data_IF_641669277511
#
_entry.id   IF_641669277511
#
_cell.length_a   1.000
_cell.length_b   1.000
_cell.length_c   1.000
_cell.angle_alpha   90.00
_cell.angle_beta   90.00
_cell.angle_gamma   90.00
#
_symmetry.space_group_name_H-M   'P 1'
#
loop_
_entity.id
_entity.type
_entity.pdbx_description
1 polymer ?
#
# COMPACT_ATOMS: atom_id res chain seq x y z
N UNK A 1 -8.45 1.25 46.07
CA UNK A 1 -7.43 1.15 44.82
C UNK A 1 -7.08 2.03 44.88
N UNK A 2 -5.63 2.49 45.42
CA UNK A 2 -4.54 3.96 45.63
C UNK A 2 -4.98 4.25 44.08
N UNK A 3 -5.39 5.66 43.54
CA UNK A 3 -5.11 6.66 42.94
C UNK A 3 -3.98 6.48 41.87
N UNK A 4 -2.44 6.33 42.56
CA UNK A 4 -1.72 6.12 41.83
C UNK A 4 -1.36 4.55 40.77
N UNK A 5 -2.07 3.76 41.18
CA UNK A 5 -1.96 2.56 40.56
C UNK A 5 -2.90 3.18 39.23
N UNK A 6 -4.50 3.60 39.25
CA UNK A 6 -5.27 3.91 38.23
C UNK A 6 -4.23 5.22 36.95
N UNK A 7 -3.84 5.74 37.89
CA UNK A 7 -2.66 6.82 36.97
C UNK A 7 -1.64 5.78 36.37
N UNK A 8 -0.99 4.51 36.79
CA UNK A 8 0.18 4.13 36.02
C UNK A 8 -1.08 3.11 35.25
N UNK A 9 -1.35 2.69 35.56
CA UNK A 9 -1.99 1.69 34.46
C UNK A 9 -3.01 2.34 33.12
N UNK A 10 -3.32 3.75 33.53
CA UNK A 10 -3.75 4.53 32.53
C UNK A 10 -2.78 4.62 31.63
N UNK A 11 -1.11 5.42 32.12
CA UNK A 11 -0.20 5.57 31.31
C UNK A 11 0.56 4.21 30.40
N UNK A 12 0.10 3.35 31.07
CA UNK A 12 0.67 1.47 30.35
C UNK A 12 -0.46 1.74 29.31
N UNK A 13 -1.48 1.28 29.28
CA UNK A 13 -2.55 1.45 28.44
C UNK A 13 -2.01 2.46 27.24
N UNK A 14 -1.89 3.62 27.51
CA UNK A 14 -1.52 4.99 26.85
C UNK A 14 -0.05 4.40 25.65
N UNK A 15 0.48 3.35 26.60
CA UNK A 15 1.71 3.32 26.08
C UNK A 15 1.59 2.29 24.67
N UNK A 16 1.05 1.31 24.89
CA UNK A 16 0.81 0.02 23.89
C UNK A 16 -0.41 0.91 22.55
N UNK A 17 -1.63 1.91 22.87
CA UNK A 17 -1.98 2.51 21.80
C UNK A 17 -1.27 2.64 20.93
N UNK A 18 -0.40 3.25 20.70
CA UNK A 18 0.31 4.03 19.78
C UNK A 18 0.96 3.12 18.63
N UNK A 19 2.14 1.70 19.30
CA UNK A 19 2.43 0.98 18.58
C UNK A 19 1.36 0.50 17.65
N UNK A 20 0.32 0.06 18.36
CA UNK A 20 -1.33 -0.71 17.67
C UNK A 20 -1.70 0.29 16.49
N UNK A 21 -1.42 1.71 16.66
CA UNK A 21 -2.29 2.56 15.80
C UNK A 21 -1.07 2.52 14.59
N UNK A 22 0.34 2.31 14.60
CA UNK A 22 1.55 2.31 13.62
C UNK A 22 1.55 0.78 13.36
N UNK A 23 1.33 0.73 13.86
CA UNK A 23 1.03 -1.32 12.96
C UNK A 23 -0.26 -1.29 12.48
N UNK A 24 -1.39 -0.86 12.79
CA UNK A 24 -2.38 -0.90 12.07
C UNK A 24 -2.93 -0.24 10.86
N UNK A 25 -1.50 1.44 10.70
CA UNK A 25 -1.84 2.08 9.28
C UNK A 25 -0.49 1.48 8.83
N UNK A 26 0.57 0.60 8.84
CA UNK A 26 1.17 0.29 7.80
C UNK A 26 0.78 -0.93 7.26
N UNK A 27 0.39 -1.69 7.99
CA UNK A 27 -0.93 -3.52 7.74
C UNK A 27 -2.09 -2.46 6.34
N UNK A 28 -2.46 -1.48 6.98
CA UNK A 28 -3.59 -1.16 6.67
C UNK A 28 -3.46 -0.33 5.19
N UNK A 29 -2.69 0.49 5.44
CA UNK A 29 -1.46 0.91 3.65
C UNK A 29 -1.32 -0.06 2.73
N UNK A 30 -0.46 -1.41 3.15
CA UNK A 30 0.06 -2.34 2.56
C UNK A 30 -1.11 -3.20 1.73
N UNK A 31 -1.80 -3.45 2.69
CA UNK A 31 -3.44 -4.23 2.22
C UNK A 31 -4.36 -3.51 1.19
N UNK A 32 -4.61 -2.00 1.06
CA UNK A 32 -5.22 -1.28 0.93
C UNK A 32 -4.63 -1.41 -0.74
N UNK A 33 -2.79 -0.74 -0.44
CA UNK A 33 -2.68 -0.68 -1.85
C UNK A 33 -2.17 -1.74 -3.00
N UNK A 34 -2.19 -3.20 -2.15
CA UNK A 34 -2.37 -4.44 -2.93
C UNK A 34 -3.42 -4.69 -3.45
N UNK A 35 -4.72 -4.04 -3.22
CA UNK A 35 -6.02 -4.54 -3.63
C UNK A 35 -6.67 -3.50 -4.83
N UNK A 36 -5.75 -2.22 -4.86
CA UNK A 36 -5.93 -1.35 -5.50
C UNK A 36 -5.16 -1.44 -7.06
N UNK A 37 -3.80 -1.87 -6.17
CA UNK A 37 -2.59 -1.97 -7.50
C UNK A 37 -3.27 -3.38 -8.43
N UNK A 38 -4.11 -4.48 -7.60
CA UNK A 38 -4.74 -5.43 -8.94
C UNK A 38 -5.61 -4.80 -9.45
N UNK A 39 -6.38 -4.02 -8.56
CA UNK A 39 -7.45 -3.45 -9.61
C UNK A 39 -6.91 -2.60 -11.10
N UNK A 40 -5.87 -1.97 -10.56
CA UNK A 40 -4.81 -1.31 -11.48
C UNK A 40 -4.75 -2.22 -12.50
N UNK A 41 -3.69 -3.48 -12.09
CA UNK A 41 -3.17 -4.60 -13.08
C UNK A 41 -4.53 -5.53 -13.96
N UNK A 42 -5.31 -5.39 -13.36
CA UNK A 42 -6.47 -5.71 -13.82
C UNK A 42 -7.18 -5.01 -14.91
N UNK A 43 -7.15 -4.01 -15.08
CA UNK A 43 -7.84 -3.17 -15.79
C UNK A 43 -6.67 -2.93 -16.95
N UNK A 44 -5.45 -2.68 -16.61
CA UNK A 44 -4.21 -2.41 -17.44
C UNK A 44 -4.40 -3.96 -18.84
N UNK A 45 -4.62 -4.61 -17.50
CA UNK A 45 -4.43 -6.09 -18.40
C UNK A 45 -5.59 -6.26 -19.46
N UNK A 46 -6.84 -5.52 -19.37
CA UNK A 46 -8.16 -5.96 -20.25
C UNK A 46 -8.10 -4.51 -21.22
N UNK A 47 -6.87 -3.66 -21.12
CA UNK A 47 -6.82 -2.06 -22.14
C UNK A 47 -5.88 -2.58 -23.38
N UNK A 48 -5.08 -3.45 -22.50
CA UNK A 48 -3.89 -3.98 -23.39
C UNK A 48 -4.09 -5.33 -24.05
N UNK A 49 -4.94 -6.04 -23.62
CA UNK A 49 -5.01 -7.27 -24.14
C UNK A 49 -3.97 -8.56 -23.98
N UNK A 50 -3.13 -7.86 -22.80
CA UNK A 50 -1.71 -8.65 -23.12
C UNK A 50 -2.02 -10.11 -22.48
N UNK A 51 -1.64 -10.88 -23.42
CA UNK A 51 -1.34 -12.61 -22.88
C UNK A 51 -1.01 -13.00 -21.73
N UNK A 52 0.03 -12.16 -20.74
CA UNK A 52 0.20 -12.03 -19.40
C UNK A 52 -1.19 -11.79 -18.49
N UNK A 53 -1.70 -10.55 -18.83
CA UNK A 53 -3.22 -10.34 -18.32
C UNK A 53 -4.35 -11.61 -18.30
N UNK A 54 -3.93 -12.09 -19.12
CA UNK A 54 -5.03 -13.94 -19.20
C UNK A 54 -4.85 -14.83 -17.86
N UNK A 55 -3.38 -15.33 -17.57
CA UNK A 55 -2.81 -15.63 -16.94
C UNK A 55 -3.05 -15.27 -15.66
N UNK A 56 -2.74 -14.19 -15.21
CA UNK A 56 -2.63 -13.58 -14.12
C UNK A 56 -3.94 -13.33 -13.46
N UNK A 57 -4.98 -13.05 -14.48
CA UNK A 57 -6.19 -12.51 -14.29
C UNK A 57 -7.35 -12.97 -13.15
N UNK A 58 -7.09 -13.95 -12.77
CA UNK A 58 -7.38 -14.81 -11.71
C UNK A 58 -6.75 -15.01 -10.29
N UNK A 59 -5.09 -14.58 -10.47
CA UNK A 59 -4.44 -14.45 -8.97
C UNK A 59 -4.96 -12.83 -8.25
N UNK A 60 -4.89 -12.09 -9.78
CA UNK A 60 -5.22 -10.96 -9.32
C UNK A 60 -6.55 -10.69 -8.98
N UNK A 61 -8.01 -10.96 -9.07
CA UNK A 61 -9.01 -10.96 -8.71
C UNK A 61 -9.17 -11.57 -7.71
N UNK A 62 -8.31 -12.54 -7.69
CA UNK A 62 -8.62 -13.24 -5.92
C UNK A 62 -7.79 -12.34 -4.92
N UNK A 63 -6.65 -11.75 -5.20
CA UNK A 63 -5.64 -10.95 -4.11
C UNK A 63 -6.62 -9.43 -4.39
N UNK A 64 -7.80 -9.36 -4.93
CA UNK A 64 -8.38 -7.80 -5.06
C UNK A 64 -9.29 -8.43 -3.48
N UNK A 65 -10.12 -9.56 -3.73
CA UNK A 65 -10.47 -9.83 -2.71
C UNK A 65 -9.81 -10.19 -1.42
N UNK A 66 -9.09 -11.17 -1.74
CA UNK A 66 -7.98 -11.38 -0.39
C UNK A 66 -7.34 -10.67 0.49
N UNK A 67 -7.28 -8.83 0.00
CA UNK A 67 -6.80 -7.83 0.50
C UNK A 67 -7.44 -6.90 0.76
N UNK A 68 -8.92 -7.29 0.49
CA UNK A 68 -10.48 -6.27 0.75
C UNK A 68 -10.06 -6.08 2.88
N UNK A 69 -9.67 -7.08 3.26
CA UNK A 69 -9.81 -6.81 4.50
C UNK A 69 -8.82 -6.04 5.09
N UNK A 70 -7.70 -5.92 4.98
CA UNK A 70 -6.48 -4.35 4.60
C UNK A 70 -7.51 -3.48 4.55
N UNK A 71 -8.01 -3.01 3.66
CA UNK A 71 -8.86 -1.77 3.20
C UNK A 71 -9.98 -1.49 4.68
N UNK A 72 -10.58 -2.77 5.13
CA UNK A 72 -11.52 -2.34 6.68
C UNK A 72 -10.35 -2.44 7.96
N UNK A 73 -9.44 -2.39 7.51
CA UNK A 73 -7.96 -2.42 8.59
C UNK A 73 -7.68 -0.82 8.92
N UNK A 74 -7.55 -0.52 7.22
CA UNK A 74 -7.28 0.88 7.58
C UNK A 74 -8.54 2.08 7.74
N UNK A 75 -9.02 1.59 6.94
CA UNK A 75 -10.48 2.57 8.05
C UNK A 75 -10.73 2.41 9.62
N UNK A 76 -10.67 1.04 9.96
CA UNK A 76 -11.04 0.91 11.19
C UNK A 76 -9.52 1.78 12.61
N UNK A 77 -8.53 1.24 11.60
CA UNK A 77 -7.30 2.22 12.27
C UNK A 77 -7.49 3.67 12.45
N UNK A 78 -8.06 4.32 11.50
CA UNK A 78 -8.36 5.44 11.28
C UNK A 78 -9.72 6.23 12.01
N UNK A 79 -10.62 5.27 12.21
CA UNK A 79 -11.32 5.48 12.99
C UNK A 79 -11.04 5.52 14.51
N UNK A 80 -10.27 4.74 14.58
CA UNK A 80 -9.76 4.25 16.52
C UNK A 80 -9.29 5.77 16.52
N UNK A 81 -7.68 5.78 15.77
CA UNK A 81 -7.38 6.81 15.98
C UNK A 81 -7.43 8.25 16.25
N UNK A 82 -8.67 8.58 15.53
CA UNK A 82 -9.36 9.90 15.86
C UNK A 82 -10.17 9.91 16.82
N UNK A 83 -10.77 8.90 17.29
CA UNK A 83 -12.16 9.14 18.05
C UNK A 83 -11.17 8.57 19.78
N UNK A 84 -10.72 7.35 19.54
CA UNK A 84 -10.02 7.04 20.98
C UNK A 84 -9.05 7.08 21.34
N UNK A 85 -7.58 7.17 20.40
CA UNK A 85 -6.24 7.27 20.84
C UNK A 85 -5.59 8.35 20.55
N UNK A 86 -5.94 9.04 19.60
CA UNK A 86 -5.65 10.75 19.71
C UNK A 86 -6.77 11.32 18.93
N UNK A 87 -7.74 11.66 20.36
CA UNK A 87 -9.16 13.20 20.56
C UNK A 87 -8.38 14.28 19.67
N UNK A 88 -6.63 14.57 20.47
CA UNK A 88 -6.61 15.81 19.97
C UNK A 88 -6.12 15.66 18.78
N UNK A 89 -5.40 14.41 18.25
CA UNK A 89 -4.97 14.28 16.67
C UNK A 89 -5.57 14.47 15.98
N UNK A 90 -7.05 14.39 15.71
CA UNK A 90 -8.24 15.33 15.55
C UNK A 90 -7.40 17.22 14.85
N UNK A 91 -6.97 17.75 16.35
CA UNK A 91 -6.40 18.83 15.84
C UNK A 91 -5.41 18.85 14.68
N UNK A 92 -4.83 17.61 14.45
CA UNK A 92 -3.25 17.64 13.34
C UNK A 92 -4.37 17.30 11.81
N UNK A 93 -5.46 17.05 11.66
CA UNK A 93 -6.41 16.87 10.37
C UNK A 93 -6.91 17.86 10.49
N UNK A 94 -6.99 18.82 11.32
CA UNK A 94 -7.87 19.93 11.22
C UNK A 94 -7.40 21.37 11.88
N UNK A 95 -6.23 21.19 11.85
CA UNK A 95 -5.05 22.25 12.30
C UNK A 95 -3.79 21.83 12.63
N UNK A 96 -3.60 22.03 11.47
CA UNK A 96 -2.00 22.16 10.93
C UNK A 96 -2.01 23.79 11.36
N UNK A 97 -1.10 23.89 12.48
CA UNK A 97 -1.38 25.22 13.17
C UNK A 97 -1.41 26.55 11.84
N UNK A 98 -2.40 26.98 10.98
CA UNK A 98 -2.26 27.94 9.77
C UNK A 98 -1.31 29.04 10.21
N UNK A 99 -1.58 29.26 11.57
CA UNK A 99 -0.71 30.35 12.00
C UNK A 99 0.68 30.44 11.84
N UNK A 100 1.32 29.22 11.48
CA UNK A 100 2.99 29.45 11.23
C UNK A 100 3.21 30.11 10.03
N UNK A 101 3.86 31.10 10.42
CA UNK A 101 4.79 31.69 8.98
C UNK A 101 5.34 30.95 7.98
N UNK A 102 5.59 29.68 8.30
CA UNK A 102 6.57 29.14 7.89
C UNK A 102 5.02 28.02 6.59
N UNK A 103 4.10 28.36 6.91
CA UNK A 103 2.98 27.31 6.03
C UNK A 103 2.35 28.47 5.15
N UNK A 104 2.07 29.51 5.96
CA UNK A 104 1.97 30.81 5.05
C UNK A 104 2.80 31.49 3.76
N UNK A 105 3.69 31.20 4.39
CA UNK A 105 4.94 31.83 2.89
C UNK A 105 5.16 31.16 1.68
N UNK A 106 4.53 29.82 1.60
CA UNK A 106 5.04 28.71 0.88
C UNK A 106 3.99 28.49 -0.31
N UNK A 107 2.72 29.10 -0.19
CA UNK A 107 1.46 29.49 -1.23
C UNK A 107 1.40 27.73 -2.13
N UNK A 108 1.92 26.73 -1.15
CA UNK A 108 2.08 25.05 -2.17
C UNK A 108 0.62 24.77 -1.74
N UNK A 109 -0.09 24.92 -2.63
CA UNK A 109 -1.64 24.73 -3.03
C UNK A 109 -2.38 24.33 -1.40
N UNK A 110 -3.27 25.34 -1.33
CA UNK A 110 -4.29 25.56 -0.52
C UNK A 110 -5.12 24.40 0.46
N UNK A 111 -4.28 23.09 0.26
CA UNK A 111 -4.49 22.32 0.99
C UNK A 111 -4.53 22.72 2.86
N UNK A 112 -4.54 23.65 2.99
CA UNK A 112 -5.21 24.22 4.83
C UNK A 112 -6.08 24.22 4.28
N UNK A 113 -7.23 24.23 3.03
CA UNK A 113 -8.36 24.17 3.42
C UNK A 113 -9.24 23.52 4.40
N UNK A 114 -9.95 23.89 5.85
CA UNK A 114 -10.36 23.22 7.07
C UNK A 114 -10.95 22.01 6.48
N UNK A 115 -11.75 22.69 5.43
CA UNK A 115 -13.02 21.20 4.89
C UNK A 115 -12.50 20.05 4.55
N UNK A 116 -11.14 20.41 3.41
CA UNK A 116 -10.52 18.76 3.60
C UNK A 116 -9.90 18.35 4.69
N UNK A 117 -9.78 18.92 6.07
CA UNK A 117 -8.89 18.28 7.26
C UNK A 117 -10.01 17.54 8.15
N UNK A 118 -11.30 18.33 7.48
CA UNK A 118 -12.00 17.85 8.93
C UNK A 118 -12.57 16.37 8.87
N UNK A 119 -12.42 15.99 10.09
CA UNK A 119 -12.26 14.09 9.80
C UNK A 119 -13.51 13.66 9.47
N UNK A 120 -15.05 14.47 9.69
CA UNK A 120 -16.44 13.92 8.67
C UNK A 120 -15.29 13.32 7.39
N UNK A 121 -15.09 14.73 6.81
CA UNK A 121 -14.59 14.29 5.46
C UNK A 121 -13.46 13.06 4.95
N UNK A 122 -12.97 13.24 6.34
CA UNK A 122 -11.71 11.72 5.93
C UNK A 122 -12.35 10.36 6.44
N UNK A 123 -13.17 10.35 7.11
CA UNK A 123 -14.71 9.28 6.82
C UNK A 123 -15.26 9.15 5.75
N UNK A 124 -15.84 10.17 5.04
CA UNK A 124 -16.50 9.86 3.65
C UNK A 124 -15.34 9.48 2.87
N UNK A 125 -14.20 10.28 2.78
CA UNK A 125 -13.20 9.44 1.62
C UNK A 125 -13.26 8.11 2.06
N UNK A 126 -13.12 7.75 3.06
CA UNK A 126 -12.38 6.44 3.29
C UNK A 126 -13.49 5.37 3.05
N UNK A 127 -14.48 5.73 3.34
CA UNK A 127 -15.97 5.25 2.76
C UNK A 127 -16.19 5.13 1.65
N UNK A 128 -15.87 6.15 0.67
CA UNK A 128 -15.92 5.88 -0.23
C UNK A 128 -14.73 5.13 -1.33
N UNK A 129 -13.90 5.39 -0.63
CA UNK A 129 -12.69 4.29 -1.64
C UNK A 129 -13.21 2.53 -1.29
N UNK A 130 -13.27 2.47 0.08
CA UNK A 130 -14.26 1.15 0.73
C UNK A 130 -15.41 0.88 -0.46
N UNK A 131 -16.08 1.52 -0.52
CA UNK A 131 -17.30 1.35 -1.70
C UNK A 131 -16.75 1.16 -3.00
N UNK A 132 -16.16 2.00 -3.43
CA UNK A 132 -15.80 1.73 -4.72
C UNK A 132 -14.50 0.49 -4.94
N UNK A 133 -13.80 0.38 -4.22
CA UNK A 133 -12.60 -0.72 -4.31
C UNK A 133 -13.92 -2.46 -4.39
N UNK A 134 -14.42 -2.08 -3.23
CA UNK A 134 -15.83 -3.39 -3.49
C UNK A 134 -16.68 -3.48 -4.40
N UNK A 135 -17.34 -2.15 -5.13
CA UNK A 135 -17.79 -2.08 -6.13
C UNK A 135 -16.88 -2.51 -7.48
N UNK A 136 -15.51 -1.82 -7.95
CA UNK A 136 -14.97 -2.14 -8.46
C UNK A 136 -14.49 -3.77 -8.70
N UNK A 137 -14.28 -4.04 -7.31
CA UNK A 137 -14.05 -5.62 -7.62
C UNK A 137 -14.71 -6.40 -7.97
N UNK A 138 -16.47 -6.30 -7.85
CA UNK A 138 -17.40 -7.22 -8.16
C UNK A 138 -17.44 -7.00 -9.73
N UNK A 139 -17.00 -5.79 -10.46
CA UNK A 139 -17.79 -5.82 -11.78
C UNK A 139 -16.01 -6.49 -11.94
N UNK A 140 -15.66 -6.39 -11.91
CA UNK A 140 -14.07 -6.84 -12.58
C UNK A 140 -14.14 -8.56 -12.26
N UNK A 141 -14.86 -8.95 -10.92
CA UNK A 141 -14.93 -10.50 -10.99
C UNK A 141 -15.97 -10.99 -11.94
N UNK A 142 -17.45 -10.42 -12.00
CA UNK A 142 -18.22 -10.57 -12.96
C UNK A 142 -17.75 -10.71 -14.42
N UNK A 143 -16.73 -9.23 -14.84
CA UNK A 143 -16.48 -9.50 -16.53
C UNK A 143 -15.22 -10.55 -16.54
N UNK A 144 -15.09 -11.20 -15.55
CA UNK A 144 -13.46 -12.04 -15.59
C UNK A 144 -14.04 -13.27 -15.35
N UNK A 145 -14.87 -13.77 -15.34
CA UNK A 145 -16.14 -14.99 -15.50
C UNK A 145 -17.10 -15.32 -16.46
N UNK A 146 -17.52 -14.30 -17.11
CA UNK A 146 -17.85 -14.39 -18.55
C UNK A 146 -17.42 -13.91 -19.55
N UNK A 147 -17.57 -14.60 -20.47
CA UNK A 147 -16.49 -15.03 -22.13
C UNK A 147 -16.95 -13.92 -22.76
N UNK A 148 -18.26 -13.05 -23.14
CA UNK A 148 -18.69 -12.80 -24.06
C UNK A 148 -20.04 -11.99 -23.65
N UNK A 149 -20.56 -11.08 -22.55
CA UNK A 149 -21.70 -10.28 -22.18
C UNK A 149 -21.16 -9.01 -22.62
N UNK A 150 -20.28 -8.48 -23.00
CA UNK A 150 -19.71 -7.00 -23.17
C UNK A 150 -18.82 -6.45 -24.33
N UNK A 151 -19.55 -5.45 -24.59
CA UNK A 151 -19.07 -5.35 -26.29
C UNK A 151 -17.66 -5.10 -26.01
N UNK A 152 -16.96 -5.30 -26.85
CA UNK A 152 -15.45 -4.54 -26.37
C UNK A 152 -14.84 -3.19 -26.05
N UNK A 153 -15.57 -2.47 -27.55
CA UNK A 153 -15.13 -1.37 -26.72
C UNK A 153 -15.59 -0.93 -25.14
N UNK A 154 -17.01 -1.08 -24.72
CA UNK A 154 -17.55 -0.99 -23.68
C UNK A 154 -16.69 -1.67 -22.21
N UNK A 155 -15.81 -2.59 -22.59
CA UNK A 155 -14.84 -2.96 -21.74
C UNK A 155 -13.46 -2.50 -21.84
N UNK A 156 -13.09 -1.71 -22.97
CA UNK A 156 -12.21 -1.06 -23.22
C UNK A 156 -12.36 0.23 -22.25
N UNK A 157 -13.68 0.63 -22.37
CA UNK A 157 -13.59 2.02 -21.95
C UNK A 157 -13.64 2.17 -20.36
N UNK A 158 -14.75 1.16 -19.67
CA UNK A 158 -14.51 0.99 -18.23
C UNK A 158 -13.67 0.35 -17.63
N UNK A 159 -12.03 -0.08 -18.16
CA UNK A 159 -11.49 -0.27 -17.90
C UNK A 159 -10.59 1.10 -17.88
N UNK A 160 -10.59 1.81 -18.74
CA UNK A 160 -9.61 2.83 -18.40
C UNK A 160 -10.38 3.84 -17.35
N UNK A 161 -11.76 4.02 -17.28
CA UNK A 161 -11.86 4.87 -16.13
C UNK A 161 -11.30 4.23 -14.90
N UNK A 162 -12.00 2.97 -14.51
CA UNK A 162 -11.21 2.53 -12.89
C UNK A 162 -10.27 2.53 -13.19
N UNK A 163 -9.32 2.23 -14.26
CA UNK A 163 -7.43 3.08 -13.79
C UNK A 163 -7.31 4.25 -13.11
N UNK A 164 -8.21 4.87 -14.22
CA UNK A 164 -8.14 6.46 -13.28
C UNK A 164 -8.45 7.00 -12.05
N UNK A 165 -9.55 5.72 -11.79
CA UNK A 165 -10.20 6.36 -10.26
C UNK A 165 -9.54 5.57 -9.65
N UNK A 166 -8.54 4.19 -9.74
CA UNK A 166 -8.21 3.39 -8.68
C UNK A 166 -6.56 4.08 -8.28
N UNK A 167 -6.11 5.03 -9.83
CA UNK A 167 -4.94 5.61 -9.29
C UNK A 167 -5.54 7.16 -8.86
N UNK A 168 -6.62 7.84 -8.74
CA UNK A 168 -6.73 8.86 -7.84
C UNK A 168 -6.95 8.36 -6.62
N UNK A 169 -7.58 7.23 -6.25
CA UNK A 169 -7.78 6.80 -5.16
C UNK A 169 -6.30 6.48 -3.96
N UNK A 170 -6.10 5.97 -4.50
CA UNK A 170 -4.67 6.16 -4.06
C UNK A 170 -3.65 7.02 -3.87
N UNK A 171 -3.51 8.16 -4.94
CA UNK A 171 -3.10 9.34 -4.84
C UNK A 171 -3.97 10.35 -3.25
N UNK A 172 -5.31 9.95 -3.51
CA UNK A 172 -5.63 10.38 -2.11
C UNK A 172 -5.72 10.02 -0.67
N UNK A 173 -5.68 8.94 -0.66
CA UNK A 173 -5.20 8.03 0.79
C UNK A 173 -3.49 8.57 0.86
N UNK A 174 -2.68 8.08 -0.47
CA UNK A 174 -1.16 8.69 0.06
C UNK A 174 -1.43 10.14 0.92
N UNK A 175 -2.22 11.25 0.52
CA UNK A 175 -1.85 12.20 1.03
C UNK A 175 -2.50 12.58 2.30
N UNK A 176 -3.84 11.57 3.09
CA UNK A 176 -4.43 11.47 3.77
C UNK A 176 -3.49 10.33 4.95
N UNK A 177 -3.19 9.57 4.72
CA UNK A 177 -2.34 9.03 5.07
C UNK A 177 -0.91 9.66 5.67
N UNK A 178 -0.47 10.50 4.70
CA UNK A 178 0.55 10.90 5.36
C UNK A 178 0.39 12.44 6.54
N UNK A 179 -0.59 13.09 6.26
CA UNK A 179 -1.19 14.33 7.15
C UNK A 179 -1.32 13.51 8.20
N UNK A 180 -1.91 12.26 8.58
CA UNK A 180 -2.37 11.56 10.09
C UNK A 180 -1.48 11.38 10.35
N UNK A 181 0.00 11.46 9.96
CA UNK A 181 1.33 11.57 10.85
C UNK A 181 1.95 12.76 11.71
N UNK A 182 0.89 13.70 11.10
CA UNK A 182 0.78 15.22 11.79
C UNK A 182 2.42 15.76 10.88
N UNK A 183 2.32 15.92 9.92
CA UNK A 183 3.86 15.69 8.90
C UNK A 183 3.47 16.73 7.78
N UNK A 184 4.64 17.75 7.53
CA UNK A 184 4.13 18.19 5.90
C UNK A 184 3.64 16.94 5.20
N UNK A 185 2.27 17.77 3.84
CA UNK A 185 2.82 16.73 3.06
C UNK A 185 3.83 16.88 1.81
N UNK A 186 4.25 16.18 1.53
CA UNK A 186 5.18 16.01 0.21
C UNK A 186 4.80 15.99 -1.31
N UNK A 187 4.87 17.22 -1.81
CA UNK A 187 4.19 16.88 -2.89
C UNK A 187 4.14 15.94 -4.30
N UNK A 188 5.04 15.01 -3.98
CA UNK A 188 5.56 13.74 -4.95
C UNK A 188 4.75 12.65 -4.47
N UNK A 189 3.98 12.59 -3.03
CA UNK A 189 3.86 11.39 -1.85
C UNK A 189 2.78 11.27 -2.88
N UNK A 190 1.58 11.63 -3.46
CA UNK A 190 0.36 10.83 -4.01
C UNK A 190 1.45 9.57 -5.33
N UNK A 191 2.10 10.18 -5.95
CA UNK A 191 2.96 9.37 -7.00
C UNK A 191 3.31 8.15 -6.21
N UNK A 192 4.24 8.63 -5.44
CA UNK A 192 4.93 7.76 -4.35
C UNK A 192 4.50 6.64 -3.65
N UNK A 193 3.09 6.85 -3.29
CA UNK A 193 1.73 5.78 -2.94
C UNK A 193 1.68 5.02 -3.93
N UNK A 194 0.74 5.76 -5.52
CA UNK A 194 0.45 4.76 -6.66
C UNK A 194 1.81 3.92 -7.27
N UNK A 195 3.16 3.96 -6.73
CA UNK A 195 3.87 3.15 -7.83
C UNK A 195 4.51 2.24 -6.39
N UNK A 196 4.96 2.25 -5.27
CA UNK A 196 4.30 1.86 -4.08
C UNK A 196 3.42 0.75 -4.04
N UNK A 197 2.40 1.10 -4.17
CA UNK A 197 1.05 -0.02 -4.43
C UNK A 197 1.28 -0.84 -5.35
N UNK A 198 1.26 -0.23 -6.96
CA UNK A 198 1.86 -1.14 -7.98
C UNK A 198 2.99 -2.55 -8.14
N UNK A 199 4.20 -1.91 -7.43
CA UNK A 199 4.74 -2.30 -6.90
C UNK A 199 4.77 -3.73 -6.15
N UNK A 200 4.14 -3.65 -5.24
CA UNK A 200 3.69 -4.60 -4.23
C UNK A 200 2.82 -5.92 -4.81
N UNK A 201 1.59 -4.74 -5.13
CA UNK A 201 0.69 -5.85 -6.54
C UNK A 201 1.13 -6.72 -7.02
N UNK A 202 2.05 -6.12 -8.04
CA UNK A 202 2.36 -7.28 -8.85
C UNK A 202 3.30 -8.37 -8.03
N UNK A 203 4.10 -7.88 -7.26
CA UNK A 203 4.96 -8.67 -6.72
C UNK A 203 4.14 -10.06 -6.11
N UNK A 204 3.23 -9.09 -5.41
CA UNK A 204 2.42 -10.54 -4.64
C UNK A 204 1.66 -11.65 -5.95
N UNK A 205 1.41 -10.31 -7.09
CA UNK A 205 0.67 -11.48 -7.92
C UNK A 205 1.54 -12.00 -8.61
N UNK A 206 2.90 -11.96 -9.03
CA UNK A 206 4.09 -12.90 -9.93
C UNK A 206 4.18 -14.26 -8.25
N UNK A 207 4.42 -13.49 -7.01
CA UNK A 207 4.64 -14.55 -6.41
C UNK A 207 3.74 -15.78 -6.05
N UNK A 208 2.32 -15.48 -6.31
CA UNK A 208 1.24 -16.04 -6.37
C UNK A 208 0.86 -17.25 -7.53
N UNK A 209 1.50 -16.50 -8.44
CA UNK A 209 1.70 -17.61 -9.73
C UNK A 209 2.65 -18.26 -9.92
N UNK A 210 3.58 -18.34 -8.89
CA UNK A 210 5.01 -18.94 -9.00
C UNK A 210 4.95 -20.41 -7.69
N UNK A 211 4.19 -19.52 -6.95
CA UNK A 211 3.67 -20.57 -5.56
C UNK A 211 2.20 -21.74 -6.48
N UNK A 212 1.40 -21.13 -6.99
CA UNK A 212 0.75 -22.08 -8.15
C UNK A 212 0.96 -22.83 -9.21
N UNK A 213 1.68 -23.02 -9.85
CA UNK A 213 2.64 -23.43 -10.39
C UNK A 213 2.48 -24.60 -10.30
N UNK A 214 2.82 -24.94 -9.05
CA UNK A 214 3.10 -26.37 -8.76
C UNK A 214 1.66 -27.31 -8.55
N UNK A 215 0.91 -26.58 -8.51
CA UNK A 215 -0.57 -26.96 -8.61
C UNK A 215 -1.57 -27.67 -9.93
N UNK A 216 -0.74 -26.73 -11.12
CA UNK A 216 -1.25 -26.73 -12.04
C UNK A 216 -0.28 -27.26 -13.26
N UNK A 217 0.75 -28.00 -12.97
CA UNK A 217 1.54 -28.31 -13.94
C UNK A 217 2.12 -27.50 -14.81
N UNK A 218 2.39 -25.97 -14.28
CA UNK A 218 3.27 -24.70 -14.74
C UNK A 218 3.70 -24.34 -16.30
N UNK A 219 2.46 -25.08 -16.91
CA UNK A 219 2.52 -25.09 -18.66
C UNK A 219 2.03 -23.61 -19.03
N UNK A 220 2.75 -22.75 -19.75
CA UNK A 220 2.25 -21.42 -20.22
C UNK A 220 2.46 -20.05 -19.57
N UNK A 221 2.96 -20.07 -18.26
CA UNK A 221 3.14 -18.93 -17.72
C UNK A 221 4.64 -18.22 -18.39
N UNK A 222 4.29 -16.80 -18.68
CA UNK A 222 5.56 -15.67 -19.85
C UNK A 222 5.96 -15.06 -18.44
N UNK A 223 7.19 -16.11 -17.85
CA UNK A 223 7.90 -15.29 -16.96
C UNK A 223 9.21 -14.33 -17.44
N UNK A 224 9.50 -14.78 -18.65
CA UNK A 224 10.63 -13.44 -19.29
C UNK A 224 9.46 -12.15 -19.56
N UNK A 225 8.07 -12.12 -19.45
CA UNK A 225 7.27 -11.04 -19.53
C UNK A 225 7.28 -10.22 -17.72
N UNK A 226 6.85 -11.06 -17.10
CA UNK A 226 6.32 -10.88 -15.36
C UNK A 226 7.78 -9.88 -15.39
N UNK A 227 8.96 -11.10 -15.51
CA UNK A 227 10.20 -10.61 -15.25
C UNK A 227 11.08 -9.11 -15.49
N UNK A 228 10.31 -8.97 -16.62
CA UNK A 228 10.89 -7.45 -17.40
C UNK A 228 9.41 -6.36 -16.50
N UNK A 229 8.63 -6.33 -16.33
CA UNK A 229 7.35 -5.71 -16.00
C UNK A 229 7.77 -5.00 -14.38
N UNK A 230 8.29 -6.05 -13.78
CA UNK A 230 8.73 -6.24 -12.28
C UNK A 230 10.05 -5.23 -12.10
N UNK A 231 10.62 -5.34 -13.72
CA UNK A 231 12.02 -4.66 -13.75
C UNK A 231 11.75 -3.62 -13.64
N UNK A 232 10.96 -2.94 -14.51
CA UNK A 232 10.39 -1.16 -15.32
C UNK A 232 9.57 -1.14 -13.79
N UNK A 233 9.14 -1.84 -13.09
CA UNK A 233 8.40 -1.52 -11.82
C UNK A 233 9.06 -0.91 -11.00
N UNK A 234 10.15 -1.37 -11.01
CA UNK A 234 11.58 -1.29 -9.51
C UNK A 234 12.12 -0.44 -10.05
N UNK A 235 12.69 0.38 -11.34
CA UNK A 235 12.96 1.06 -12.06
C UNK A 235 12.26 2.47 -11.33
N UNK A 236 10.73 2.27 -11.98
CA UNK A 236 9.79 3.42 -11.92
C UNK A 236 9.72 3.84 -10.56
N UNK A 237 9.77 2.92 -9.40
CA UNK A 237 9.52 3.01 -7.83
C UNK A 237 11.38 3.39 -7.43
N UNK A 238 12.28 3.57 -8.01
CA UNK A 238 13.53 3.89 -7.46
C UNK A 238 13.27 5.17 -7.73
N UNK A 239 13.09 5.68 -9.16
CA UNK A 239 12.70 7.30 -9.44
C UNK A 239 12.11 8.21 -8.98
N UNK A 240 10.63 7.48 -8.56
CA UNK A 240 9.96 8.47 -8.15
C UNK A 240 10.38 8.73 -6.55
N UNK A 241 10.61 7.10 -5.85
CA UNK A 241 11.63 7.49 -4.70
C UNK A 241 12.70 8.76 -4.28
N UNK A 242 13.61 8.24 -5.40
CA UNK A 242 14.69 9.26 -5.23
C UNK A 242 14.22 10.54 -5.81
N UNK A 243 13.36 11.20 -6.68
CA UNK A 243 12.53 12.23 -7.05
C UNK A 243 12.27 13.12 -6.09
N UNK A 244 11.31 12.06 -4.88
CA UNK A 244 10.70 12.65 -3.98
C UNK A 244 11.61 13.35 -2.49
N UNK A 245 12.80 12.61 -3.12
CA UNK A 245 14.04 12.76 -1.90
C UNK A 245 14.85 14.14 -2.39
N UNK A 246 14.67 14.08 -3.72
CA UNK A 246 15.67 15.10 -4.09
C UNK A 246 15.24 16.59 -4.51
N UNK A 247 13.58 16.20 -4.34
CA UNK A 247 12.72 17.57 -4.61
C UNK A 247 12.77 18.20 -3.46
N UNK A 248 13.34 17.54 -1.74
CA UNK A 248 12.52 18.21 -0.70
C UNK A 248 14.21 18.54 -0.57
N UNK A 249 14.94 17.63 -0.65
CA UNK A 249 16.43 18.07 -0.24
C UNK A 249 17.46 19.45 -0.88
N UNK A 250 16.81 19.18 -2.20
CA UNK A 250 17.09 20.72 -2.99
C UNK A 250 16.65 21.57 -3.08
N UNK A 251 14.85 21.63 -2.54
CA UNK A 251 14.26 22.82 -2.22
C UNK A 251 14.56 23.58 -0.77
N UNK A 252 15.38 22.59 -0.12
CA UNK A 252 15.76 23.28 1.68
C UNK A 252 14.58 23.71 2.04
N UNK A 253 13.29 23.01 2.11
CA UNK A 253 12.35 23.21 2.51
C UNK A 253 12.20 23.22 4.18
N UNK A 254 12.60 23.91 5.59
CA UNK A 254 12.66 23.34 6.72
C UNK A 254 11.57 22.22 7.17
N UNK A 255 9.75 22.59 7.14
CA UNK A 255 8.63 22.11 7.54
C UNK A 255 9.28 20.82 6.99
N UNK A 256 9.44 20.63 5.37
CA UNK A 256 9.23 18.73 4.55
C UNK A 256 10.65 18.22 5.44
N UNK A 257 11.76 18.81 4.93
CA UNK A 257 12.63 17.79 5.93
C UNK A 257 12.59 17.64 7.10
N UNK A 258 11.49 17.86 7.82
CA UNK A 258 11.03 17.64 9.07
C UNK A 258 10.57 16.06 9.33
N UNK A 259 9.91 15.54 8.39
CA UNK A 259 9.53 14.56 7.72
C UNK A 259 10.52 13.23 8.15
N UNK A 260 12.31 13.87 7.26
CA UNK A 260 13.64 12.96 7.44
C UNK A 260 13.52 13.10 8.66
N UNK A 261 13.89 14.24 9.05
CA UNK A 261 14.70 14.51 10.20
C UNK A 261 14.34 13.69 11.53
N UNK A 262 12.94 13.83 11.90
CA UNK A 262 12.21 12.59 12.64
C UNK A 262 12.22 11.72 12.33
N UNK A 263 12.26 11.25 10.90
CA UNK A 263 12.56 9.82 10.36
C UNK A 263 13.83 9.09 10.50
N UNK A 264 15.12 9.85 10.98
CA UNK A 264 16.43 9.71 11.14
C UNK A 264 16.88 8.27 12.46
N UNK A 265 16.33 8.49 12.89
CA UNK A 265 16.53 7.33 13.66
C UNK A 265 16.03 6.07 13.43
N UNK A 266 15.54 6.30 12.25
CA UNK A 266 14.94 4.61 11.40
C UNK A 266 15.58 4.35 9.96
N UNK A 267 16.82 5.34 9.85
CA UNK A 267 17.05 5.57 8.46
C UNK A 267 18.04 4.02 8.52
N UNK A 268 18.43 3.14 9.16
CA UNK A 268 19.05 1.59 8.98
C UNK A 268 17.96 0.82 8.44
N UNK A 269 16.08 0.82 9.07
CA UNK A 269 15.18 0.92 8.38
C UNK A 269 15.04 0.98 6.79
N UNK A 270 15.26 2.15 6.47
CA UNK A 270 15.19 2.88 5.30
C UNK A 270 15.97 2.23 4.84
N UNK A 271 17.16 2.10 4.95
CA UNK A 271 18.30 1.29 3.80
C UNK A 271 18.07 0.11 3.57
N UNK A 272 17.27 -0.85 4.59
CA UNK A 272 17.11 -2.04 4.54
C UNK A 272 15.98 -2.31 3.90
N UNK A 273 15.10 -1.47 3.85
CA UNK A 273 13.57 -1.61 2.84
C UNK A 273 13.82 -0.95 1.93
N UNK A 274 15.18 -0.17 1.34
CA UNK A 274 15.29 0.43 -0.34
C UNK A 274 16.52 -0.59 -1.04
N UNK A 275 17.46 -1.41 -0.01
CA UNK A 275 17.81 -2.59 -0.77
C UNK A 275 17.12 -3.49 -0.99
N UNK A 276 16.00 -4.11 0.08
CA UNK A 276 15.20 -5.16 -0.10
C UNK A 276 14.31 -5.12 -1.32
N UNK A 277 13.93 -3.68 -1.48
CA UNK A 277 12.71 -3.20 -2.27
C UNK A 277 13.12 -3.16 -3.78
N UNK A 278 14.18 -2.22 -3.98
CA UNK A 278 15.02 -1.85 -5.30
C UNK A 278 16.34 -2.67 -5.53
N UNK A 279 17.45 -2.98 -4.69
CA UNK A 279 18.98 -2.71 -4.70
C UNK A 279 19.07 -4.24 -5.19
N UNK A 280 18.38 -5.07 -4.65
CA UNK A 280 18.56 -6.42 -4.69
C UNK A 280 17.82 -7.41 -6.08
N UNK A 281 16.10 -6.42 -5.92
CA UNK A 281 15.73 -6.92 -6.81
C UNK A 281 16.09 -6.40 -8.51
N UNK A 282 16.92 -4.95 -8.58
CA UNK A 282 17.70 -4.42 -9.30
C UNK A 282 18.23 -5.68 -10.30
N UNK A 283 19.42 -5.55 -8.96
CA UNK A 283 20.36 -6.55 -9.66
C UNK A 283 20.35 -8.18 -10.20
N UNK A 284 19.73 -8.33 -9.34
CA UNK A 284 18.95 -9.93 -9.79
C UNK A 284 18.18 -10.29 -11.01
N UNK A 285 17.38 -9.03 -11.37
CA UNK A 285 16.55 -8.87 -12.54
C UNK A 285 17.14 -8.44 -14.19
N UNK A 286 18.45 -7.97 -13.24
CA UNK A 286 19.22 -7.33 -14.57
C UNK A 286 20.11 -8.63 -15.50
N UNK A 287 19.87 -9.79 -14.87
CA UNK A 287 20.62 -10.85 -15.10
C UNK A 287 19.23 -11.58 -16.28
N UNK A 288 18.95 -12.04 -17.38
CA UNK A 288 18.19 -12.62 -18.43
C UNK A 288 17.71 -13.81 -18.04
N UNK A 289 19.01 -14.96 -17.60
CA UNK A 289 18.05 -16.28 -16.87
C UNK A 289 17.76 -15.69 -15.99
N UNK A 290 17.44 -15.08 -14.90
CA UNK A 290 17.49 -15.09 -13.73
C UNK A 290 15.84 -15.14 -13.91
N UNK A 291 15.70 -13.73 -14.69
CA UNK A 291 14.16 -13.45 -15.37
C UNK A 291 13.14 -14.65 -15.60
N UNK A 292 13.77 -15.63 -16.48
CA UNK A 292 13.27 -16.92 -16.88
C UNK A 292 12.81 -17.52 -15.81
N UNK A 293 13.94 -17.77 -14.70
CA UNK A 293 13.91 -18.65 -13.52
C UNK A 293 12.38 -18.30 -12.25
N UNK A 294 11.58 -19.03 -12.14
CA UNK A 294 10.26 -18.87 -11.52
C UNK A 294 10.27 -18.66 -10.09
N UNK A 295 11.73 -19.27 -9.64
CA UNK A 295 11.88 -19.46 -8.38
C UNK A 295 12.64 -18.51 -8.10
N UNK A 296 13.74 -17.92 -9.09
CA UNK A 296 14.57 -16.82 -8.98
C UNK A 296 13.59 -15.15 -8.60
N UNK A 297 12.44 -15.26 -9.44
CA UNK A 297 10.93 -14.36 -9.58
C UNK A 297 10.87 -14.47 -8.01
N UNK A 298 10.45 -15.48 -7.79
CA UNK A 298 9.22 -15.67 -6.06
C UNK A 298 10.61 -15.58 -4.99
N UNK A 299 11.68 -15.18 -5.24
CA UNK A 299 12.19 -14.93 -4.38
C UNK A 299 12.64 -13.68 -4.41
N UNK A 300 12.46 -12.78 -5.16
CA UNK A 300 13.14 -11.20 -5.79
C UNK A 300 11.42 -10.52 -5.54
N UNK A 301 10.35 -11.59 -5.33
CA UNK A 301 9.11 -10.99 -4.86
C UNK A 301 8.87 -10.63 -3.62
N UNK A 302 9.48 -11.81 -2.90
CA UNK A 302 9.47 -12.47 -1.38
C UNK A 302 10.57 -10.83 -0.95
N UNK A 303 11.66 -10.57 -1.69
CA UNK A 303 12.57 -9.45 -1.20
C UNK A 303 11.41 -7.76 -1.66
N UNK A 304 10.86 -7.88 -2.29
CA UNK A 304 10.05 -6.77 -3.08
C UNK A 304 9.07 -6.56 -1.91
N UNK A 305 8.20 -7.21 -1.66
CA UNK A 305 7.32 -7.60 -0.20
C UNK A 305 7.61 -7.03 1.12
N UNK A 306 8.85 -8.04 1.78
CA UNK A 306 9.36 -7.42 2.68
C UNK A 306 9.72 -5.79 3.13
N UNK A 307 10.40 -5.69 1.73
CA UNK A 307 11.31 -3.89 1.51
C UNK A 307 10.00 -3.13 1.44
N UNK A 308 9.04 -3.47 1.27
CA UNK A 308 7.46 -2.30 1.11
C UNK A 308 7.05 -2.61 2.59
N UNK A 309 7.25 -3.85 3.17
CA UNK A 309 6.61 -3.91 4.68
C UNK A 309 7.37 -2.89 5.49
N UNK A 310 8.78 -3.01 5.51
CA UNK A 310 10.07 -2.58 6.23
C UNK A 310 9.76 -0.56 5.88
N UNK A 311 9.47 -0.26 4.24
CA UNK A 311 8.79 0.79 4.20
C UNK A 311 7.91 1.21 4.27
N UNK A 312 6.51 0.88 5.38
CA UNK A 312 5.91 0.98 5.56
C UNK A 312 5.84 1.50 7.03
N UNK A 313 6.84 0.55 7.79
CA UNK A 313 6.63 0.84 8.83
C UNK A 313 7.91 2.13 9.50
N UNK A 314 8.73 2.19 8.53
CA UNK A 314 9.60 3.44 8.05
C UNK A 314 8.67 4.73 8.54
N UNK A 315 7.67 4.64 7.13
CA UNK A 315 6.50 5.98 6.89
C UNK A 315 5.72 6.43 8.73
N UNK A 316 5.20 5.22 9.39
CA UNK A 316 4.52 5.78 10.18
C UNK A 316 4.64 5.54 11.58
N UNK A 317 5.41 4.58 11.70
CA UNK A 317 6.44 4.43 13.12
C UNK A 317 7.17 5.56 13.17
N UNK A 318 8.24 6.29 13.04
CA UNK A 318 8.52 7.71 13.75
C UNK A 318 7.47 8.79 14.08
N UNK A 319 6.42 9.02 12.79
CA UNK A 319 5.03 9.97 13.30
C UNK A 319 4.12 9.71 14.68
N UNK A 320 4.30 8.43 15.48
CA UNK A 320 3.79 7.99 16.57
C UNK A 320 4.79 8.40 17.91
N UNK A 321 5.97 8.79 17.39
CA UNK A 321 7.00 9.11 18.10
C UNK A 321 7.55 7.33 19.10
N UNK A 322 7.54 6.05 18.06
CA UNK A 322 8.11 5.21 18.46
C UNK A 322 9.66 5.34 18.26
N UNK A 323 10.14 4.50 19.44
CA UNK A 323 11.85 4.42 18.91
C UNK A 323 12.25 3.07 18.69
N UNK A 324 12.86 3.06 17.49
CA UNK A 324 13.35 1.69 16.65
C UNK A 324 14.04 0.43 17.88
N UNK A 325 14.51 1.01 18.94
CA UNK A 325 15.36 0.10 20.00
C UNK A 325 14.36 0.01 21.05
N UNK A 326 13.57 0.15 21.17
CA UNK A 326 12.25 0.21 22.16
C UNK A 326 11.56 -1.46 21.40
N UNK A 327 11.59 -2.82 22.26
CA UNK A 327 10.68 -3.50 21.72
C UNK A 327 9.35 -3.70 22.30
N UNK A 328 8.57 -2.43 23.08
CA UNK A 328 7.64 -2.14 22.46
C UNK A 328 7.14 -2.04 21.33
N UNK A 329 7.57 -1.75 20.82
CA UNK A 329 7.54 -1.12 19.32
C UNK A 329 7.22 -2.54 18.51
N UNK A 330 8.05 -3.02 18.27
CA UNK A 330 7.89 -4.05 17.40
C UNK A 330 7.03 -5.48 18.15
N UNK A 331 6.82 -5.96 18.79
CA UNK A 331 5.66 -7.08 19.23
C UNK A 331 4.18 -6.68 18.51
N UNK A 332 3.29 -5.71 19.13
CA UNK A 332 2.38 -5.61 18.69
C UNK A 332 2.53 -5.19 16.68
N UNK A 333 3.87 -4.61 16.50
CA UNK A 333 3.64 -4.22 14.82
C UNK A 333 3.47 -5.77 14.39
N UNK A 334 4.47 -6.46 14.65
CA UNK A 334 4.68 -8.43 14.74
C UNK A 334 3.23 -8.85 14.98
N UNK A 335 3.03 -8.89 15.40
CA UNK A 335 1.25 -9.86 15.95
C UNK A 335 0.25 -9.45 14.91
N UNK A 336 0.09 -7.63 14.95
CA UNK A 336 -0.69 -7.44 13.82
C UNK A 336 -0.43 -7.77 12.47
N UNK A 337 0.85 -7.75 12.18
CA UNK A 337 1.45 -8.20 10.48
C UNK A 337 1.19 -9.62 10.42
N UNK A 338 1.09 -10.56 11.39
CA UNK A 338 0.98 -12.19 11.31
C UNK A 338 -0.73 -12.08 11.28
N UNK A 339 -1.19 -11.63 12.49
CA UNK A 339 -2.92 -11.88 12.09
C UNK A 339 -3.43 -11.32 10.48
N UNK A 340 -2.92 -10.46 10.25
CA UNK A 340 -3.38 -9.63 9.53
C UNK A 340 -3.10 -9.91 7.81
N UNK A 341 -1.78 -10.89 7.91
CA UNK A 341 -0.89 -11.60 6.98
C UNK A 341 -2.01 -13.24 6.58
N UNK A 342 -2.12 -13.58 8.05
CA UNK A 342 -3.04 -14.78 8.09
C UNK A 342 -4.91 -14.38 7.29
N UNK A 343 -5.45 -13.35 8.21
CA UNK A 343 -6.64 -12.93 7.25
C UNK A 343 -6.56 -12.86 5.75
N UNK A 344 -5.65 -11.95 5.37
CA UNK A 344 -5.27 -12.04 3.95
C UNK A 344 -5.05 -13.50 3.18
N UNK A 345 -4.27 -14.26 3.79
CA UNK A 345 -3.51 -15.31 3.17
C UNK A 345 -5.17 -16.35 2.81
N UNK A 346 -6.29 -16.63 3.90
CA UNK A 346 -7.40 -17.29 4.33
C UNK A 346 -8.39 -16.63 3.11
N UNK A 347 -8.53 -15.12 2.99
CA UNK A 347 -9.32 -14.40 2.37
C UNK A 347 -8.97 -15.15 0.74
N UNK A 348 -7.79 -14.83 0.64
CA UNK A 348 -6.94 -15.24 -0.48
C UNK A 348 -7.33 -16.65 -1.11
N UNK A 349 -7.19 -17.71 -0.36
CA UNK A 349 -7.58 -19.30 -1.01
C UNK A 349 -8.80 -19.55 -0.91
N UNK A 350 -9.24 -18.56 -0.07
CA UNK A 350 -11.02 -19.00 -0.29
C UNK A 350 -11.24 -17.99 -1.21
N UNK A 351 -11.13 -16.86 -1.72
CA UNK A 351 -11.04 -16.76 -3.30
C UNK A 351 -10.74 -17.26 -4.64
N UNK A 352 -9.76 -18.08 -4.24
CA UNK A 352 -9.21 -18.82 -5.02
C UNK A 352 -9.83 -20.34 -4.80
N UNK A 353 -10.42 -21.09 -4.07
CA UNK A 353 -10.78 -22.46 -4.10
C UNK A 353 -12.61 -21.75 -4.45
N UNK A 354 -13.26 -20.95 -4.33
CA UNK A 354 -14.36 -20.73 -5.39
C UNK A 354 -14.53 -20.62 -6.49
N UNK A 355 -12.83 -20.42 -6.83
CA UNK A 355 -12.73 -19.89 -8.48
C UNK A 355 -12.02 -20.97 -9.19
N UNK A 356 -12.01 -22.18 -9.86
CA UNK A 356 -11.24 -23.05 -10.65
C UNK A 356 -9.77 -21.95 -11.26
N UNK A 357 -8.48 -22.03 -10.88
CA UNK A 357 -7.63 -21.02 -10.81
C UNK A 357 -7.20 -21.09 -12.10
N UNK A 358 -7.71 -22.65 -12.37
CA UNK A 358 -6.72 -22.01 -14.15
C UNK A 358 -7.76 -23.01 -15.11
N UNK A 359 -8.41 -22.55 -16.57
CA UNK A 359 -9.15 -23.24 -17.08
C UNK A 359 -8.67 -24.73 -17.62
N UNK A 360 -9.15 -25.55 -17.47
CA UNK A 360 -9.19 -26.64 -17.98
C UNK A 360 -8.31 -26.50 -20.12
N UNK A 361 -7.07 -27.13 -19.84
CA UNK A 361 -6.74 -27.23 -21.01
C UNK A 361 -7.63 -28.48 -22.07
N UNK A 362 -8.21 -26.90 -22.95
CA UNK A 362 -9.02 -27.51 -24.25
C UNK A 362 -8.02 -27.87 -25.44
#
# INVERSE_FOLDING_TARGET
>A
MPWDEMTVAGTRLHEWRKPFAAAGMAVGVIGTGVCLGCLFWLCLSSLTGAGWGITLRRVLAAACWGFLPGVLVLAGTVGCLTTVIFPEAVRYWGVADISSPAVQAFGVLDLADPAWWNPAWLYVRMGIIVVLAWSMAQVWETLAAEKNVWQPSFRRGSAAFCMIVTVMMLGVLGIDMLAGTGRAVLSMFPVYMVAYALLASLALAVLAAACLRKLDGGKGLPWPRLGGMLTAMVLVKAYITYSQYMITWYASLPAKMSFYDAAFSWSGLLSAALALQLLVPFLVLLFPALRRRPSALGAVCVCILLGSLLEACWMFCPGFGLEPAAWGTWLPLVLLLVAMGLVCCFSFLGALSVRRVFPESR
#
